data_IF_898746771473
#
_entry.id   IF_898746771473
#
_cell.length_a   1.000
_cell.length_b   1.000
_cell.length_c   1.000
_cell.angle_alpha   90.00
_cell.angle_beta   90.00
_cell.angle_gamma   90.00
#
_symmetry.space_group_name_H-M   'P 1'
#
loop_
_entity.id
_entity.type
_entity.pdbx_description
1 polymer ?
#
# COMPACT_ATOMS: atom_id res chain seq x y z
N UNK A 1 -4.39 17.54 -18.61
CA UNK A 1 -4.54 15.77 -18.67
C UNK A 1 -5.49 15.50 -16.78
N UNK A 2 -5.88 14.71 -17.23
CA UNK A 2 -6.75 14.40 -15.92
C UNK A 2 -5.50 13.66 -15.00
N UNK A 3 -5.69 14.49 -13.57
CA UNK A 3 -4.73 13.50 -12.73
C UNK A 3 -5.04 12.58 -11.84
N UNK A 4 -4.78 11.83 -11.68
CA UNK A 4 -4.85 10.42 -10.90
C UNK A 4 -4.64 10.90 -9.38
N UNK A 5 -5.39 10.18 -8.98
CA UNK A 5 -5.54 10.04 -7.39
C UNK A 5 -5.27 8.71 -6.79
N UNK A 6 -4.57 8.75 -5.86
CA UNK A 6 -4.29 7.04 -5.59
C UNK A 6 -4.40 6.69 -4.18
N UNK A 7 -4.96 6.34 -3.70
CA UNK A 7 -4.73 5.53 -2.25
C UNK A 7 -3.93 3.99 -2.38
N UNK A 8 -2.85 4.62 -1.73
CA UNK A 8 -1.58 3.25 -0.95
C UNK A 8 -1.60 2.82 0.47
N UNK A 9 -1.98 1.68 0.22
CA UNK A 9 -1.90 0.63 1.40
C UNK A 9 -1.25 -0.39 1.82
N UNK A 10 -1.27 -1.01 2.81
CA UNK A 10 -0.38 -2.42 3.11
C UNK A 10 -0.73 -2.85 3.89
N UNK A 11 -0.38 -4.33 4.26
CA UNK A 11 -0.32 -5.04 5.76
C UNK A 11 -1.74 -5.06 6.29
N UNK A 12 -2.88 -5.09 5.72
CA UNK A 12 -4.29 -5.38 6.12
C UNK A 12 -4.81 -6.23 7.09
N UNK A 13 -4.24 -7.41 6.88
CA UNK A 13 -4.05 -8.55 7.38
C UNK A 13 -5.93 -9.36 7.88
N UNK A 14 -6.27 -8.97 6.99
CA UNK A 14 -7.82 -9.17 7.12
C UNK A 14 -8.73 -8.53 8.01
N UNK A 15 -8.21 -6.91 8.69
CA UNK A 15 -8.85 -6.68 9.64
C UNK A 15 -9.63 -5.88 8.84
N UNK A 16 -11.01 -5.34 9.52
CA UNK A 16 -12.16 -4.33 8.65
C UNK A 16 -12.34 -2.92 9.78
N UNK A 17 -11.80 -3.16 11.02
CA UNK A 17 -11.61 -1.63 11.76
C UNK A 17 -11.79 -0.60 11.47
N UNK A 18 -10.58 -0.65 10.14
CA UNK A 18 -10.16 0.73 9.40
C UNK A 18 -10.73 1.16 8.33
N UNK A 19 -11.72 0.34 8.04
CA UNK A 19 -12.29 1.02 6.88
C UNK A 19 -13.00 1.81 6.68
N UNK A 20 -14.17 2.33 7.97
CA UNK A 20 -14.53 3.47 8.09
C UNK A 20 -13.66 4.54 7.80
N UNK A 21 -12.34 4.66 8.67
CA UNK A 21 -11.79 5.90 8.68
C UNK A 21 -11.08 6.36 7.28
N UNK A 22 -11.17 5.08 5.83
CA UNK A 22 -10.09 5.26 4.92
C UNK A 22 -11.51 5.45 3.58
N UNK A 23 -12.99 5.75 4.33
CA UNK A 23 -13.93 5.90 3.02
C UNK A 23 -13.59 7.42 2.98
N UNK A 24 -13.57 8.57 3.15
CA UNK A 24 -13.06 9.60 2.98
C UNK A 24 -12.32 10.28 1.71
N UNK A 25 -10.94 9.12 2.29
CA UNK A 25 -10.25 8.92 1.17
C UNK A 25 -10.24 8.01 -0.60
N UNK A 26 -11.32 6.95 -0.25
CA UNK A 26 -11.73 6.11 -1.19
C UNK A 26 -12.54 7.07 -2.12
N UNK A 27 -13.65 7.92 -1.73
CA UNK A 27 -14.25 8.75 -2.37
C UNK A 27 -13.77 9.57 -3.21
N UNK A 28 -12.15 10.04 -2.95
CA UNK A 28 -11.74 11.23 -3.22
C UNK A 28 -10.65 10.41 -4.44
N UNK A 29 -10.09 8.91 -4.14
CA UNK A 29 -9.48 8.13 -4.90
C UNK A 29 -10.18 7.70 -6.46
N UNK A 30 -9.09 7.44 -7.53
CA UNK A 30 -9.63 7.00 -8.95
C UNK A 30 -9.29 5.19 -8.42
N UNK A 31 -8.33 4.88 -7.82
CA UNK A 31 -7.85 3.48 -7.60
C UNK A 31 -7.00 3.50 -6.55
N UNK A 32 -6.61 2.20 -5.78
CA UNK A 32 -6.14 1.51 -4.36
C UNK A 32 -4.87 0.91 -5.11
N UNK A 33 -3.48 1.60 -4.59
CA UNK A 33 -2.42 0.40 -4.47
C UNK A 33 -2.74 -0.07 -3.32
N UNK A 34 -2.54 -1.78 -3.10
CA UNK A 34 -2.07 -2.82 -2.40
C UNK A 34 -0.50 -3.37 -1.83
N UNK A 35 0.06 -3.24 -1.35
CA UNK A 35 1.47 -3.60 -1.15
C UNK A 35 1.61 -5.10 -0.32
N UNK A 36 0.39 -5.70 -0.35
CA UNK A 36 0.55 -7.52 0.15
C UNK A 36 -0.19 -7.35 1.82
N UNK A 37 -0.11 -8.93 1.68
CA UNK A 37 -0.82 -9.28 2.81
C UNK A 37 -2.39 -8.62 3.63
N UNK A 38 -2.70 -8.96 2.69
CA UNK A 38 -4.56 -8.42 2.10
C UNK A 38 -5.47 -9.05 3.43
N UNK A 39 -5.45 -10.26 3.28
CA UNK A 39 -6.67 -11.16 3.87
C UNK A 39 -6.33 -12.01 5.26
N UNK A 40 -4.84 -12.55 5.26
CA UNK A 40 -4.67 -13.48 6.64
C UNK A 40 -3.55 -12.49 7.44
N UNK A 41 -4.13 -12.83 8.75
CA UNK A 41 -3.32 -12.33 9.57
C UNK A 41 -1.61 -12.61 9.85
N UNK A 42 -0.98 -14.22 9.38
CA UNK A 42 0.30 -14.35 9.51
C UNK A 42 0.44 -15.32 10.92
N UNK A 43 1.35 -16.70 11.25
CA UNK A 43 1.24 -16.84 12.23
C UNK A 43 2.01 -16.50 12.96
N UNK A 44 2.71 -15.01 13.00
CA UNK A 44 3.71 -14.23 13.91
C UNK A 44 2.92 -13.05 14.80
N UNK A 45 2.03 -12.60 13.58
CA UNK A 45 0.67 -11.58 14.14
C UNK A 45 -0.07 -11.48 15.25
N UNK A 46 -0.30 -10.58 15.76
CA UNK A 46 -1.61 -11.25 16.28
C UNK A 46 -2.84 -11.26 15.87
N UNK A 47 -4.38 -11.44 16.33
CA UNK A 47 -5.15 -11.60 15.32
C UNK A 47 -5.58 -10.01 15.54
N UNK A 48 -5.86 -9.33 14.40
CA UNK A 48 -6.63 -7.92 14.68
C UNK A 48 -7.90 -8.05 15.50
N UNK A 49 -8.40 -6.92 16.09
CA UNK A 49 -9.64 -6.74 16.81
C UNK A 49 -11.09 -6.99 15.28
N UNK A 50 -11.17 -6.43 14.52
CA UNK A 50 -11.66 -6.61 13.49
C UNK A 50 -11.68 -7.74 12.33
N UNK A 51 -10.69 -8.77 12.78
CA UNK A 51 -10.59 -9.63 11.59
C UNK A 51 -11.87 -10.41 11.55
N UNK A 52 -12.25 -9.61 9.92
CA UNK A 52 -12.91 -10.88 9.21
C UNK A 52 -12.45 -10.71 7.73
N UNK A 53 -11.62 -11.86 7.14
CA UNK A 53 -11.43 -11.50 6.28
C UNK A 53 -12.55 -11.85 4.89
N UNK A 54 -13.51 -12.28 4.89
CA UNK A 54 -14.37 -12.55 4.09
C UNK A 54 -15.26 -11.36 3.87
N UNK A 55 -15.31 -10.16 5.00
CA UNK A 55 -15.70 -9.07 4.93
C UNK A 55 -14.65 -8.23 4.22
N UNK A 56 -13.78 -8.20 4.38
CA UNK A 56 -12.37 -7.46 3.67
C UNK A 56 -12.52 -7.57 2.03
N UNK A 57 -12.34 -8.71 1.97
CA UNK A 57 -12.75 -9.41 0.35
C UNK A 57 -13.74 -8.61 -0.13
N UNK A 58 -14.93 -8.64 0.52
CA UNK A 58 -16.03 -7.86 0.07
C UNK A 58 -15.89 -6.86 -0.30
N UNK A 59 -15.77 -5.73 0.95
CA UNK A 59 -15.73 -4.49 0.33
C UNK A 59 -14.51 -4.07 -0.13
N UNK A 60 -13.32 -4.90 -0.16
CA UNK A 60 -12.43 -4.57 -1.43
C UNK A 60 -13.40 -4.57 -3.17
N UNK A 61 -13.62 -5.84 -3.29
CA UNK A 61 -14.36 -6.15 -4.30
C UNK A 61 -15.56 -5.15 -5.03
N UNK A 62 -16.25 -4.61 -3.42
CA UNK A 62 -17.50 -3.50 -3.78
C UNK A 62 -16.44 -1.82 -3.82
N UNK A 63 -15.74 -1.62 -4.03
CA UNK A 63 -14.81 -0.56 -3.78
C UNK A 63 -14.49 0.00 -5.59
N UNK A 64 -13.35 0.94 -5.15
CA UNK A 64 -12.61 1.48 -6.69
C UNK A 64 -11.82 0.06 -6.77
N UNK A 65 -11.12 0.28 -8.38
CA UNK A 65 -10.32 -0.76 -8.48
C UNK A 65 -8.95 -0.85 -7.44
N UNK A 66 -8.34 -2.10 -7.69
CA UNK A 66 -7.29 -2.76 -6.91
C UNK A 66 -6.37 -2.90 -7.79
N UNK A 67 -5.09 -2.47 -7.30
CA UNK A 67 -4.11 -3.39 -7.91
C UNK A 67 -2.74 -3.60 -6.60
N UNK A 68 -2.82 -5.03 -6.57
CA UNK A 68 -2.41 -5.70 -5.15
C UNK A 68 -0.70 -6.44 -6.07
N UNK A 69 0.04 -6.29 -5.50
CA UNK A 69 1.18 -6.85 -5.16
C UNK A 69 1.07 -8.24 -3.91
N UNK A 70 1.52 -9.50 -4.24
CA UNK A 70 1.43 -10.56 -3.40
C UNK A 70 2.21 -10.25 -1.96
N UNK A 71 1.65 -10.63 -1.04
CA UNK A 71 3.10 -10.96 0.38
C UNK A 71 3.10 -12.17 0.85
N UNK A 72 3.78 -11.99 1.62
CA UNK A 72 4.27 -12.88 2.40
C UNK A 72 3.20 -14.12 3.09
N UNK A 73 2.09 -13.35 3.24
CA UNK A 73 0.87 -14.28 4.07
C UNK A 73 -0.18 -14.46 3.09
N UNK A 74 -0.03 -13.54 1.59
CA UNK A 74 -1.26 -14.04 0.70
C UNK A 74 -1.20 -15.50 0.16
N UNK A 75 -2.18 -16.04 0.32
CA UNK A 75 -2.44 -17.52 -0.73
C UNK A 75 -2.83 -17.64 -1.71
N UNK A 76 -2.84 -17.97 -2.83
CA UNK A 76 -3.36 -18.52 -4.01
C UNK A 76 -4.62 -18.48 -4.06
N UNK A 77 -5.26 -19.12 -2.68
CA UNK A 77 -6.56 -18.61 -2.84
C UNK A 77 -7.77 -17.57 -2.72
N UNK A 78 -6.92 -16.69 -2.35
CA UNK A 78 -6.59 -15.23 -2.11
C UNK A 78 -7.49 -14.55 -3.58
N UNK A 79 -7.25 -15.32 -4.47
CA UNK A 79 -7.66 -14.91 -6.00
C UNK A 79 -8.55 -15.19 -6.16
N UNK A 80 -9.36 -16.45 -5.69
CA UNK A 80 -10.61 -17.20 -5.52
C UNK A 80 -12.10 -16.36 -4.93
N UNK A 81 -11.55 -15.23 -3.96
CA UNK A 81 -11.88 -14.24 -3.49
C UNK A 81 -12.09 -12.33 -3.94
N UNK A 82 -10.83 -12.25 -4.24
CA UNK A 82 -10.59 -11.07 -4.52
C UNK A 82 -10.48 -10.83 -6.34
N UNK A 83 -11.63 -10.24 -6.66
CA UNK A 83 -12.09 -9.92 -7.71
C UNK A 83 -10.97 -9.30 -8.58
N UNK A 84 -10.30 -8.55 -8.35
CA UNK A 84 -8.98 -8.20 -9.18
C UNK A 84 -7.92 -8.49 -8.62
N UNK A 85 -6.92 -8.53 -9.59
CA UNK A 85 -5.64 -9.63 -9.83
C UNK A 85 -4.83 -9.28 -8.90
N UNK A 86 -4.26 -10.23 -8.06
CA UNK A 86 -2.69 -10.36 -7.00
C UNK A 86 -1.40 -10.70 -7.81
N UNK A 87 -0.77 -9.61 -8.48
CA UNK A 87 0.81 -9.99 -8.99
C UNK A 87 1.56 -9.82 -8.00
N UNK A 88 2.37 -11.15 -8.81
CA UNK A 88 3.53 -11.75 -8.21
C UNK A 88 4.63 -11.97 -8.87
N UNK A 89 6.12 -11.60 -8.46
CA UNK A 89 6.53 -10.87 -6.76
C UNK A 89 6.18 -9.40 -7.10
N UNK A 90 6.13 -8.85 -8.56
CA UNK A 90 6.14 -7.83 -8.79
C UNK A 90 4.80 -7.20 -9.41
N UNK A 91 4.26 -5.54 -8.83
CA UNK A 91 3.23 -5.22 -9.85
C UNK A 91 4.41 -3.73 -10.36
N UNK A 92 4.22 -3.51 -11.94
CA UNK A 92 4.64 -2.44 -12.60
C UNK A 92 3.29 -1.67 -12.94
N UNK A 93 3.53 0.03 -13.02
CA UNK A 93 2.28 0.57 -13.09
C UNK A 93 3.37 1.62 -13.07
N UNK A 94 1.79 2.96 -14.54
CA UNK A 94 2.82 4.11 -14.90
C UNK A 94 1.46 4.76 -14.64
N UNK A 95 1.85 6.03 -13.61
CA UNK A 95 0.61 6.90 -13.25
C UNK A 95 1.37 8.06 -13.10
N UNK A 96 0.50 9.33 -13.49
CA UNK A 96 0.52 10.33 -13.50
C UNK A 96 1.84 10.45 -13.77
N UNK A 97 2.29 9.98 -15.67
CA UNK A 97 3.99 10.20 -15.77
C UNK A 97 4.82 9.21 -14.80
N UNK A 98 5.14 8.84 -13.52
CA UNK A 98 5.39 8.08 -12.73
C UNK A 98 5.34 6.66 -13.32
N UNK A 99 7.00 5.95 -12.89
CA UNK A 99 7.01 4.52 -12.85
C UNK A 99 6.62 4.12 -11.35
N UNK A 100 5.94 3.67 -11.43
CA UNK A 100 6.10 2.54 -9.72
C UNK A 100 5.89 1.64 -10.04
N UNK A 101 6.87 0.64 -9.22
CA UNK A 101 7.11 -0.95 -8.73
C UNK A 101 6.31 -1.05 -7.65
N UNK A 102 5.71 -1.73 -7.32
CA UNK A 102 4.96 -2.53 -6.41
C UNK A 102 5.67 -3.53 -5.91
N UNK A 103 6.21 -4.15 -4.41
CA UNK A 103 6.44 -5.52 -3.78
C UNK A 103 5.81 -5.52 -2.29
N UNK A 104 6.00 -6.67 -2.08
CA UNK A 104 5.69 -6.82 -0.51
C UNK A 104 7.08 -6.29 0.18
N UNK A 105 8.23 -6.45 -0.33
CA UNK A 105 9.55 -5.89 0.09
C UNK A 105 10.10 -7.14 1.79
N UNK A 106 9.55 -8.39 1.88
CA UNK A 106 10.46 -9.36 2.68
C UNK A 106 11.47 -9.61 1.75
N UNK A 107 12.44 -9.68 3.24
CA UNK A 107 13.66 -9.66 3.18
C UNK A 107 14.54 -8.74 2.26
N UNK A 108 13.77 -7.61 2.56
CA UNK A 108 14.83 -6.72 1.61
C UNK A 108 15.20 -4.84 2.69
N UNK A 109 16.29 -4.94 2.52
CA UNK A 109 16.97 -3.90 3.52
C UNK A 109 16.80 -2.83 2.61
N UNK A 110 17.04 -0.76 3.14
CA UNK A 110 16.95 0.01 2.76
C UNK A 110 17.87 -0.24 0.69
N UNK A 111 18.38 -0.40 1.24
CA UNK A 111 19.45 -0.01 0.08
C UNK A 111 19.51 -1.10 -1.03
N UNK A 112 18.94 -2.54 -0.91
CA UNK A 112 18.21 -3.69 -1.80
C UNK A 112 16.52 -2.80 -2.44
N UNK A 113 15.93 -2.28 -1.72
CA UNK A 113 14.95 -1.34 -2.29
C UNK A 113 15.47 -0.06 -3.19
N UNK A 114 16.19 0.60 -2.97
CA UNK A 114 17.10 1.77 -3.73
C UNK A 114 17.69 0.81 -5.35
N UNK A 115 18.22 -0.11 -4.78
CA UNK A 115 18.92 -0.89 -6.31
C UNK A 115 17.42 -1.34 -6.80
N UNK A 116 16.63 -1.53 -6.28
CA UNK A 116 15.32 -2.06 -7.17
C UNK A 116 15.20 -0.67 -7.90
N UNK A 117 14.75 0.45 -7.95
CA UNK A 117 14.37 1.61 -8.53
C UNK A 117 15.32 2.14 -9.60
N UNK A 118 16.70 1.51 -8.92
CA UNK A 118 17.69 1.56 -10.52
C UNK A 118 17.44 0.05 -11.21
N UNK A 119 17.23 -0.54 -10.93
CA UNK A 119 17.57 -1.77 -11.63
C UNK A 119 16.34 -1.79 -12.45
N UNK A 120 14.97 -1.60 -12.31
CA UNK A 120 13.74 -1.67 -12.97
C UNK A 120 13.39 -0.07 -13.48
N UNK A 121 14.24 1.02 -13.34
CA UNK A 121 14.28 2.34 -13.68
C UNK A 121 12.91 2.87 -13.53
N UNK A 122 12.39 2.81 -12.28
CA UNK A 122 11.56 3.59 -12.20
C UNK A 122 11.40 5.07 -10.67
N UNK A 123 10.66 5.59 -10.51
CA UNK A 123 10.57 6.64 -9.85
C UNK A 123 10.08 6.57 -8.58
N UNK A 124 9.20 5.90 -8.71
CA UNK A 124 8.37 5.27 -6.41
C UNK A 124 8.16 3.57 -6.98
N UNK A 125 9.29 3.30 -5.71
CA UNK A 125 9.01 1.65 -5.29
C UNK A 125 8.18 1.70 -3.65
N UNK A 126 6.87 1.27 -4.36
CA UNK A 126 5.62 0.94 -2.77
C UNK A 126 6.05 -0.58 -2.34
N UNK A 127 6.45 -1.16 -0.95
CA UNK A 127 6.78 -1.42 -0.40
C UNK A 127 5.92 -1.28 1.08
N UNK A 128 5.60 -3.09 1.18
CA UNK A 128 4.88 -3.26 2.95
C UNK A 128 5.75 -3.99 4.08
N UNK A 129 5.43 -4.76 4.28
CA UNK A 129 6.26 -5.77 5.25
C UNK A 129 5.90 -5.60 6.47
N UNK A 130 6.68 -4.65 7.09
CA UNK A 130 7.33 -4.03 8.29
C UNK A 130 6.40 -3.35 8.91
N UNK A 131 5.15 -3.25 8.43
CA UNK A 131 4.17 -2.40 9.31
C UNK A 131 4.42 -0.87 9.71
N UNK A 132 5.43 -0.04 9.41
CA UNK A 132 6.20 0.92 9.53
C UNK A 132 6.05 2.07 8.37
N UNK A 133 5.06 3.60 8.53
CA UNK A 133 5.24 4.43 7.50
C UNK A 133 6.82 4.42 6.89
N UNK A 134 7.31 4.40 6.06
CA UNK A 134 8.29 4.94 5.52
C UNK A 134 8.50 6.03 3.93
N UNK A 135 8.84 7.16 3.95
CA UNK A 135 9.33 8.06 2.99
C UNK A 135 10.77 8.58 3.11
N UNK A 136 11.60 8.37 1.57
CA UNK A 136 12.55 8.78 1.93
C UNK A 136 13.32 8.42 0.42
N UNK A 137 13.73 9.64 0.12
CA UNK A 137 14.41 9.79 -1.48
C UNK A 137 15.62 9.71 -1.80
N UNK A 138 16.20 8.92 -2.58
CA UNK A 138 17.90 8.94 -3.03
C UNK A 138 17.69 9.05 -4.51
N UNK A 139 18.43 10.22 -5.15
CA UNK A 139 19.29 10.40 -6.75
C UNK A 139 17.89 10.17 -7.20
N UNK A 140 16.47 11.64 -6.92
CA UNK A 140 15.15 11.81 -6.88
C UNK A 140 14.61 10.21 -7.55
N UNK A 141 15.06 9.24 -6.80
CA UNK A 141 14.08 7.98 -6.79
C UNK A 141 13.25 8.02 -5.31
N UNK A 142 12.17 7.46 -4.92
CA UNK A 142 11.71 7.48 -3.94
C UNK A 142 10.96 6.04 -3.11
N UNK A 143 11.23 5.49 -2.17
CA UNK A 143 10.98 4.75 -1.62
C UNK A 143 9.91 4.52 -0.39
N UNK A 144 9.01 4.32 -0.60
CA UNK A 144 7.59 4.50 0.19
C UNK A 144 7.08 3.02 0.67
N UNK A 145 6.73 3.12 2.09
CA UNK A 145 6.05 2.07 2.36
C UNK A 145 5.08 2.71 3.51
N UNK A 146 3.51 2.64 3.42
CA UNK A 146 2.40 3.72 3.77
C UNK A 146 2.39 3.10 5.15
N UNK A 147 2.95 2.02 5.64
CA UNK A 147 2.60 1.47 7.32
C UNK A 147 1.71 0.48 7.04
N UNK A 148 0.98 0.23 8.23
CA UNK A 148 -0.15 -0.59 8.34
C UNK A 148 -0.85 0.07 8.73
N UNK A 149 -2.51 0.11 8.54
CA UNK A 149 -3.60 0.73 8.87
C UNK A 149 -4.48 -0.78 9.93
N UNK A 150 -4.59 -1.47 10.04
CA UNK A 150 -4.84 -2.75 10.89
C UNK A 150 -3.41 -2.98 11.83
N UNK A 151 -2.45 -3.24 11.87
CA UNK A 151 -1.50 -4.21 12.60
C UNK A 151 -0.07 -2.53 12.37
N UNK A 152 -0.25 -1.80 12.83
CA UNK A 152 1.04 -1.13 13.00
C UNK A 152 2.24 -1.11 13.98
N UNK A 153 3.35 -1.11 13.93
CA UNK A 153 4.36 -1.00 14.88
C UNK A 153 4.64 0.86 15.18
N UNK A 154 4.49 1.57 15.12
CA UNK A 154 4.14 2.58 15.57
C UNK A 154 2.82 2.90 15.57
N UNK A 155 2.97 4.24 16.83
CA UNK A 155 1.37 5.15 17.33
C UNK A 155 0.78 5.36 15.70
N UNK A 156 0.79 5.24 14.84
CA UNK A 156 -0.08 5.26 13.56
C UNK A 156 -0.09 4.73 12.87
N UNK A 157 -1.47 4.48 12.51
CA UNK A 157 -2.51 3.38 11.53
C UNK A 157 -2.57 4.51 10.39
N UNK A 158 -1.63 4.03 9.55
CA UNK A 158 -1.32 4.50 8.08
C UNK A 158 -1.59 4.17 7.00
N UNK A 159 -2.01 5.14 5.55
CA UNK A 159 -2.21 4.80 4.49
C UNK A 159 -1.19 5.89 3.79
N UNK A 160 -1.19 6.10 2.48
CA UNK A 160 -0.47 6.67 2.14
C UNK A 160 -1.35 7.29 0.26
N UNK A 161 -1.23 8.50 0.18
CA UNK A 161 -1.60 9.14 -0.89
C UNK A 161 -1.09 9.94 -1.79
N UNK A 162 -1.23 9.31 -2.83
CA UNK A 162 -0.07 9.94 -4.32
C UNK A 162 -1.32 11.19 -5.12
N UNK A 163 -0.77 11.97 -5.83
CA UNK A 163 -1.43 12.98 -6.72
C UNK A 163 -0.37 13.50 -7.91
N UNK A 164 -0.70 14.58 -8.36
CA UNK A 164 0.08 15.16 -9.44
C UNK A 164 1.40 15.53 -8.86
N UNK A 165 1.47 16.06 -7.42
CA UNK A 165 2.22 17.46 -7.18
C UNK A 165 2.90 16.30 -5.98
N UNK A 166 2.49 15.37 -5.10
CA UNK A 166 3.26 14.77 -3.88
C UNK A 166 2.25 13.63 -3.72
N UNK A 167 3.80 12.88 -2.90
CA UNK A 167 3.30 11.46 -2.41
C UNK A 167 3.08 11.82 -0.39
N UNK A 168 1.74 11.44 0.38
CA UNK A 168 1.84 11.94 1.79
C UNK A 168 1.54 10.76 2.26
N UNK A 169 2.22 10.51 3.57
CA UNK A 169 1.32 9.54 4.57
C UNK A 169 0.45 9.72 5.31
N UNK A 170 -0.35 9.30 5.60
CA UNK A 170 -1.50 9.87 6.29
C UNK A 170 -2.15 9.29 7.53
N UNK A 171 -1.92 9.53 9.34
CA UNK A 171 -2.72 8.58 10.04
C UNK A 171 -4.00 8.93 10.10
N UNK A 172 -4.66 7.84 9.67
CA UNK A 172 -6.37 7.52 9.07
C UNK A 172 -7.01 8.33 10.70
N UNK A 173 -6.84 7.95 11.30
CA UNK A 173 -7.64 8.22 12.68
C UNK A 173 -7.25 9.84 13.03
N UNK A 174 -6.20 10.42 12.94
CA UNK A 174 -5.94 11.72 13.66
C UNK A 174 -6.37 12.76 11.89
N UNK A 175 -6.00 12.25 10.98
CA UNK A 175 -6.33 12.56 9.86
C UNK A 175 -5.31 13.62 8.88
N UNK A 176 -3.87 13.80 9.94
CA UNK A 176 -2.35 14.16 9.98
C UNK A 176 -1.92 13.99 8.60
N UNK A 177 -1.21 14.45 7.80
CA UNK A 177 -0.37 13.78 7.44
C UNK A 177 0.85 13.82 8.56
N UNK A 178 1.53 12.79 8.15
CA UNK A 178 3.31 12.53 8.92
C UNK A 178 3.99 12.72 8.18
N UNK A 179 4.17 12.36 6.97
CA UNK A 179 5.46 12.71 5.93
C UNK A 179 5.14 12.78 4.87
N UNK A 180 5.59 13.92 4.04
CA UNK A 180 4.92 13.73 2.77
C UNK A 180 6.45 14.79 2.09
N UNK A 181 6.77 14.21 0.30
CA UNK A 181 7.23 14.51 -0.54
C UNK A 181 6.63 14.72 -1.76
N UNK A 182 7.37 15.97 -2.59
CA UNK A 182 6.81 16.78 -3.91
C UNK A 182 7.66 15.89 -4.74
N UNK A 183 7.00 15.26 -6.18
CA UNK A 183 7.24 14.58 -6.80
C UNK A 183 8.36 15.51 -7.84
N UNK A 184 9.30 14.74 -8.21
CA UNK A 184 9.91 15.88 -9.64
C UNK A 184 9.57 15.70 -10.97
N UNK A 185 8.89 16.59 -11.58
CA UNK A 185 8.39 16.70 -13.14
C UNK A 185 9.39 16.62 -13.73
#
# INVERSE_FOLDING_TARGET
MISLKVLIMSDTHGDTSFWEYINDFLSKTDFVIHAGDVLYHGPRNPLPAGYNPAKLAELINNSKPFFISKGNCDADVDQLVIKFPISSPYLLLYVNSLKILVTHGENKNEDDLFNFTELFDVDLLIFGHIHTPVLKERNKRIILNPGSPALPKTEYKSVAFLDEEKVSIIDIISKKEIFSLYLYK
#
